data_IF_040013772374
#
_entry.id   IF_040013772374
#
_cell.length_a   1.000
_cell.length_b   1.000
_cell.length_c   1.000
_cell.angle_alpha   90.00
_cell.angle_beta   90.00
_cell.angle_gamma   90.00
#
_symmetry.space_group_name_H-M   'P 1'
#
loop_
_entity.id
_entity.type
_entity.pdbx_description
1 polymer ?
#
# COMPACT_ATOMS: atom_id res chain seq x y z
N UNK A 1 0.58 -1.28 16.96
CA UNK A 1 0.29 -2.59 15.64
C UNK A 1 -1.11 -2.84 15.81
N UNK A 2 -1.70 -3.60 16.75
CA UNK A 2 -2.89 -4.40 17.10
C UNK A 2 -4.27 -3.10 16.73
N UNK A 3 -3.89 -2.30 17.31
CA UNK A 3 -5.49 -1.07 17.38
C UNK A 3 -5.51 -0.65 15.47
N UNK A 4 -4.03 -0.37 14.77
CA UNK A 4 -4.34 -0.06 13.75
C UNK A 4 -4.41 -1.08 12.54
N UNK A 5 -4.12 -2.12 13.17
CA UNK A 5 -4.34 -3.48 12.10
C UNK A 5 -5.78 -3.59 11.75
N UNK A 6 -6.40 -3.82 13.43
CA UNK A 6 -7.67 -3.75 13.61
C UNK A 6 -8.66 -3.09 13.02
N UNK A 7 -8.45 -1.46 13.46
CA UNK A 7 -9.26 -0.38 12.08
C UNK A 7 -8.92 -0.36 10.85
N UNK A 8 -7.59 -0.72 10.56
CA UNK A 8 -7.87 -0.82 9.15
C UNK A 8 -8.24 -2.30 8.10
N UNK A 9 -8.37 -3.22 9.46
CA UNK A 9 -9.47 -4.35 8.53
C UNK A 9 -10.43 -3.78 8.72
N UNK A 10 -11.14 -2.99 9.76
CA UNK A 10 -12.53 -2.22 9.69
C UNK A 10 -12.88 -1.54 8.55
N UNK A 11 -12.35 -0.52 8.39
CA UNK A 11 -12.29 0.16 7.40
C UNK A 11 -12.66 -0.80 5.50
N UNK A 12 -11.65 -1.94 5.48
CA UNK A 12 -11.43 -2.25 4.63
C UNK A 12 -12.78 -3.19 4.13
N UNK A 13 -13.61 -3.63 5.59
CA UNK A 13 -14.65 -4.32 5.19
C UNK A 13 -16.00 -3.77 4.74
N UNK A 14 -15.83 -2.01 5.60
CA UNK A 14 -17.04 -1.00 4.96
C UNK A 14 -16.57 -0.82 3.50
N UNK A 15 -15.61 -0.65 3.04
CA UNK A 15 -15.14 -0.73 1.87
C UNK A 15 -15.50 -1.33 0.77
N UNK A 16 -15.51 -3.16 1.18
CA UNK A 16 -15.86 -4.01 0.38
C UNK A 16 -17.62 -4.29 0.64
N UNK A 17 -17.97 -4.11 1.62
CA UNK A 17 -19.41 -4.09 1.73
C UNK A 17 -20.28 -2.51 1.17
N UNK A 18 -19.72 -1.43 1.43
CA UNK A 18 -20.14 -0.38 0.58
C UNK A 18 -19.93 -0.44 -1.18
N UNK A 19 -18.81 -1.30 -1.44
CA UNK A 19 -18.91 -0.82 -2.99
C UNK A 19 -19.72 -2.86 -3.45
N UNK A 20 -19.88 -3.43 -2.81
CA UNK A 20 -20.67 -4.46 -3.16
C UNK A 20 -22.25 -4.06 -2.82
N UNK A 21 -22.44 -3.24 -2.25
CA UNK A 21 -24.24 -3.18 -2.17
C UNK A 21 -24.38 -2.20 -3.28
N UNK A 22 -23.12 -0.91 -3.66
CA UNK A 22 -23.80 0.11 -4.54
C UNK A 22 -23.39 -0.40 -6.21
N UNK A 23 -22.28 -0.70 -6.02
CA UNK A 23 -21.67 -0.69 -7.56
C UNK A 23 -22.04 -1.93 -8.31
N UNK A 24 -22.30 -3.66 -7.48
CA UNK A 24 -22.56 -4.92 -7.81
C UNK A 24 -24.03 -4.38 -8.41
N UNK A 25 -24.91 -4.20 -7.41
CA UNK A 25 -26.49 -3.56 -7.90
C UNK A 25 -26.61 -2.87 -9.08
N UNK A 26 -25.71 -1.51 -9.10
CA UNK A 26 -25.62 -0.73 -10.25
C UNK A 26 -25.33 -1.52 -11.46
N UNK A 27 -24.51 -2.50 -12.08
CA UNK A 27 -23.84 -2.91 -12.77
C UNK A 27 -22.62 -2.68 -13.31
N UNK A 28 -22.12 -1.40 -12.25
CA UNK A 28 -21.08 -0.68 -13.16
C UNK A 28 -20.02 -1.48 -12.67
N UNK A 29 -19.08 -2.19 -13.60
CA UNK A 29 -18.33 -2.60 -13.11
C UNK A 29 -16.19 -2.01 -13.28
N UNK A 30 -16.56 -0.81 -13.67
CA UNK A 30 -15.43 -0.42 -14.52
C UNK A 30 -15.30 1.45 -13.67
N UNK A 31 -14.23 1.20 -12.38
CA UNK A 31 -14.47 2.50 -11.94
C UNK A 31 -13.04 3.06 -12.63
N UNK A 32 -13.35 4.24 -13.91
CA UNK A 32 -12.40 5.21 -14.16
C UNK A 32 -11.88 6.07 -13.27
N UNK A 33 -12.88 6.72 -12.43
CA UNK A 33 -12.38 8.01 -11.60
C UNK A 33 -12.66 7.89 -10.31
N UNK A 34 -12.21 8.58 -9.64
CA UNK A 34 -12.54 8.97 -7.84
C UNK A 34 -13.87 9.87 -8.04
N UNK A 35 -14.41 10.73 -8.90
CA UNK A 35 -15.65 11.21 -9.11
C UNK A 35 -17.01 10.07 -9.06
N UNK A 36 -16.27 8.69 -10.05
CA UNK A 36 -17.42 7.96 -10.21
C UNK A 36 -17.83 6.87 -8.38
N UNK A 37 -16.48 7.15 -8.07
CA UNK A 37 -16.54 6.01 -6.69
C UNK A 37 -17.02 6.84 -6.06
N UNK A 38 -17.50 8.31 -5.92
CA UNK A 38 -17.92 8.87 -5.21
C UNK A 38 -19.35 8.90 -5.47
N UNK A 39 -19.79 9.06 -6.50
CA UNK A 39 -21.08 8.87 -7.06
C UNK A 39 -22.00 7.59 -6.50
N UNK A 40 -21.02 6.11 -6.94
CA UNK A 40 -21.40 4.98 -6.48
C UNK A 40 -21.62 4.88 -5.21
N UNK A 41 -21.24 6.23 -4.22
CA UNK A 41 -21.64 5.71 -2.85
C UNK A 41 -23.01 6.62 -2.14
N UNK A 42 -23.46 7.46 -2.79
CA UNK A 42 -24.46 7.74 -3.48
C UNK A 42 -25.98 7.19 -3.15
N UNK A 43 -26.20 6.21 -3.38
CA UNK A 43 -27.41 5.30 -2.80
C UNK A 43 -26.85 4.93 -1.46
N UNK A 44 -25.74 5.08 -0.62
CA UNK A 44 -25.81 4.38 1.01
C UNK A 44 -26.01 6.23 1.84
N UNK A 45 -24.78 7.07 1.16
CA UNK A 45 -24.94 7.97 2.24
C UNK A 45 -25.89 9.50 1.45
N UNK A 46 -26.54 9.43 0.26
CA UNK A 46 -27.26 10.47 -0.12
C UNK A 46 -26.34 11.33 -1.15
N UNK A 47 -26.80 12.79 -0.77
CA UNK A 47 -25.76 13.69 -1.46
C UNK A 47 -24.74 14.28 -0.43
N UNK A 48 -24.43 14.06 0.53
CA UNK A 48 -23.46 13.99 1.44
C UNK A 48 -22.23 12.86 1.19
N UNK A 49 -22.54 12.03 0.35
CA UNK A 49 -21.26 10.99 -0.10
C UNK A 49 -20.39 11.62 -0.91
N UNK A 50 -20.96 12.52 -1.75
CA UNK A 50 -19.43 13.08 -2.26
C UNK A 50 -18.38 13.80 -1.35
N UNK A 51 -19.17 14.49 -0.35
CA UNK A 51 -18.51 15.57 0.49
C UNK A 51 -17.46 14.38 1.41
N UNK A 52 -18.40 13.85 2.48
CA UNK A 52 -17.64 12.23 3.01
C UNK A 52 -16.33 12.13 2.31
N UNK A 53 -16.68 11.33 0.93
CA UNK A 53 -15.73 10.63 0.54
C UNK A 53 -14.56 11.55 -0.06
N UNK A 54 -14.81 12.91 -0.14
CA UNK A 54 -13.63 13.93 -0.81
C UNK A 54 -12.96 14.32 0.20
N UNK A 55 -13.39 14.50 1.39
CA UNK A 55 -12.98 14.88 2.73
C UNK A 55 -11.71 13.53 2.85
N UNK A 56 -12.49 12.24 3.02
CA UNK A 56 -12.03 10.89 2.91
C UNK A 56 -10.48 10.68 2.52
N UNK A 57 -10.54 10.84 0.89
CA UNK A 57 -9.69 10.86 0.34
C UNK A 57 -8.39 11.58 0.58
N UNK A 58 -9.00 13.24 0.86
CA UNK A 58 -8.32 14.29 1.10
C UNK A 58 -7.42 13.74 2.65
N UNK A 59 -8.17 13.32 3.44
CA UNK A 59 -7.22 13.27 4.44
C UNK A 59 -6.27 11.60 4.08
N UNK A 60 -6.56 10.98 3.37
CA UNK A 60 -5.42 9.23 3.48
C UNK A 60 -4.38 10.02 2.61
N UNK A 61 -4.97 10.82 1.64
CA UNK A 61 -3.61 11.38 0.39
C UNK A 61 -2.65 12.47 1.64
N UNK A 62 -3.12 12.83 2.62
CA UNK A 62 -2.43 13.88 3.52
C UNK A 62 -1.53 13.14 3.89
N UNK A 63 -1.58 11.57 4.81
CA UNK A 63 -1.25 10.90 5.58
C UNK A 63 -0.54 10.36 4.59
N UNK A 64 -0.49 9.53 3.66
CA UNK A 64 0.09 9.55 2.39
C UNK A 64 1.36 9.02 1.88
N UNK A 65 1.31 10.72 1.99
CA UNK A 65 2.38 11.54 1.13
C UNK A 65 3.45 11.39 1.81
N UNK A 66 3.66 12.02 3.05
CA UNK A 66 4.86 12.58 3.86
C UNK A 66 5.61 10.69 3.99
N UNK A 67 4.23 9.90 4.21
CA UNK A 67 4.78 8.42 4.45
C UNK A 67 5.42 7.86 3.08
N UNK A 68 4.88 7.80 2.21
CA UNK A 68 5.75 7.07 1.00
C UNK A 68 6.44 7.46 0.48
N UNK A 69 6.54 9.22 0.46
CA UNK A 69 7.60 9.93 -0.31
C UNK A 69 8.87 9.50 0.96
N UNK A 70 8.71 9.53 2.34
CA UNK A 70 9.95 9.32 3.10
C UNK A 70 10.62 8.07 2.72
N UNK A 71 9.39 6.91 2.87
CA UNK A 71 9.80 5.53 2.65
C UNK A 71 10.83 5.41 1.34
N UNK A 72 10.12 6.05 0.50
CA UNK A 72 11.08 5.77 -1.33
C UNK A 72 12.21 6.36 -1.01
N UNK A 73 12.48 7.76 -0.45
CA UNK A 73 13.70 8.15 -0.21
C UNK A 73 14.41 7.45 0.43
N UNK A 74 14.35 6.87 1.88
CA UNK A 74 15.08 6.07 2.58
C UNK A 74 15.31 4.72 1.84
N UNK A 75 14.66 4.18 1.00
CA UNK A 75 15.46 2.66 -0.35
C UNK A 75 15.68 3.64 -1.20
N UNK A 76 15.50 4.86 -1.46
CA UNK A 76 17.00 5.24 -2.75
C UNK A 76 18.14 5.10 -2.28
N UNK A 77 18.30 6.02 -1.09
CA UNK A 77 19.28 6.47 -0.52
C UNK A 77 20.13 4.86 0.27
N UNK A 78 19.26 4.16 0.58
CA UNK A 78 19.81 3.03 1.32
C UNK A 78 20.63 2.09 -0.14
N UNK A 79 19.74 2.18 -1.14
CA UNK A 79 20.81 1.55 -2.42
C UNK A 79 21.78 2.32 -3.03
N UNK A 80 22.03 3.67 -2.90
CA UNK A 80 23.01 4.91 -2.97
C UNK A 80 24.40 4.28 -2.33
N UNK A 81 23.80 3.53 -0.71
CA UNK A 81 25.00 4.02 -0.03
C UNK A 81 25.19 5.08 0.71
N UNK A 82 24.07 6.31 0.45
CA UNK A 82 24.24 7.20 1.68
C UNK A 82 24.05 7.71 2.83
N UNK A 83 24.11 8.65 3.47
CA UNK A 83 24.05 8.85 4.81
C UNK A 83 22.68 8.51 5.13
N UNK A 84 21.92 7.94 6.33
CA UNK A 84 20.41 7.90 5.88
C UNK A 84 20.13 7.83 7.43
N UNK A 85 19.09 8.91 7.81
CA UNK A 85 18.60 8.47 9.54
C UNK A 85 17.86 9.89 9.76
N UNK A 86 16.50 9.76 10.06
CA UNK A 86 15.46 10.50 10.25
C UNK A 86 15.91 11.41 11.59
N UNK A 87 16.83 11.08 12.33
CA UNK A 87 17.66 11.31 13.54
C UNK A 87 18.95 12.37 12.97
N UNK A 88 19.23 12.56 11.83
CA UNK A 88 20.33 13.10 11.23
C UNK A 88 19.75 14.63 11.01
N UNK A 89 20.13 15.69 11.20
CA UNK A 89 19.81 17.14 11.28
C UNK A 89 19.43 16.85 9.32
N UNK A 90 18.76 18.38 9.20
CA UNK A 90 18.39 18.16 7.63
C UNK A 90 20.09 18.76 7.10
N UNK A 91 20.68 19.53 7.90
CA UNK A 91 22.13 19.64 7.47
C UNK A 91 23.09 18.58 7.16
N UNK A 92 22.82 17.57 7.76
CA UNK A 92 23.84 16.38 7.62
C UNK A 92 23.50 15.66 6.21
N UNK A 93 22.06 14.93 5.72
CA UNK A 93 21.57 14.80 4.34
C UNK A 93 21.30 15.41 2.93
N UNK A 94 21.74 16.71 3.29
CA UNK A 94 21.06 17.22 1.41
C UNK A 94 20.36 16.17 0.85
N UNK A 95 20.91 15.10 0.26
CA UNK A 95 20.75 14.54 -0.49
C UNK A 95 19.26 13.86 -0.46
N UNK A 96 18.84 13.33 0.50
CA UNK A 96 17.74 12.56 1.23
C UNK A 96 16.75 14.13 1.12
N UNK A 97 16.93 15.08 1.34
CA UNK A 97 15.57 16.11 1.32
C UNK A 97 15.58 16.65 -0.10
N UNK A 98 16.71 16.35 -1.02
CA UNK A 98 16.44 16.53 -2.14
C UNK A 98 15.57 15.76 -2.82
N UNK A 99 16.13 14.01 -2.59
CA UNK A 99 15.48 12.83 -2.90
C UNK A 99 14.25 12.80 -2.81
N UNK A 100 13.71 13.38 -1.58
CA UNK A 100 12.47 13.53 -1.43
C UNK A 100 11.52 14.55 -1.89
N UNK A 101 12.23 15.61 -2.17
CA UNK A 101 11.54 16.68 -3.34
C UNK A 101 11.60 16.16 -4.70
N UNK A 102 12.41 15.83 -5.35
CA UNK A 102 12.11 15.26 -6.23
C UNK A 102 11.33 13.97 -6.87
N UNK A 103 11.12 12.76 -5.77
CA UNK A 103 10.09 12.05 -5.65
C UNK A 103 8.43 12.46 -5.32
N UNK A 104 8.50 13.67 -4.85
CA UNK A 104 7.03 14.66 -4.54
C UNK A 104 7.06 15.09 -6.08
N UNK A 105 8.00 15.80 -6.76
CA UNK A 105 7.90 16.78 -8.41
C UNK A 105 7.19 15.39 -8.97
N UNK A 106 8.27 14.57 -9.13
CA UNK A 106 7.67 13.25 -9.57
C UNK A 106 6.49 12.73 -9.96
N UNK A 107 6.24 12.35 -8.61
CA UNK A 107 4.37 11.70 -8.41
C UNK A 107 3.77 12.66 -8.77
N UNK A 108 4.05 14.02 -8.68
CA UNK A 108 2.83 15.66 -9.29
C UNK A 108 3.00 15.50 -10.87
N UNK A 109 4.21 15.20 -11.37
CA UNK A 109 4.70 15.40 -12.55
C UNK A 109 4.04 14.31 -13.39
N UNK A 110 3.98 13.31 -12.87
CA UNK A 110 3.11 11.85 -13.27
C UNK A 110 1.37 12.28 -13.47
N UNK A 111 0.70 12.93 -12.56
CA UNK A 111 -0.79 13.57 -12.75
C UNK A 111 -0.53 14.16 -13.77
N UNK A 112 0.06 15.18 -14.68
CA UNK A 112 -0.14 16.06 -15.64
C UNK A 112 0.19 15.00 -17.01
N UNK A 113 0.55 13.60 -17.15
CA UNK A 113 0.53 12.68 -18.06
C UNK A 113 -0.90 12.18 -18.24
N UNK A 114 -1.87 12.68 -17.76
CA UNK A 114 -3.12 12.00 -18.71
C UNK A 114 -2.63 10.07 -17.75
N UNK A 115 -2.48 10.12 -17.21
CA UNK A 115 -2.14 8.82 -16.50
C UNK A 115 -3.49 7.98 -15.76
N UNK A 116 -4.51 7.20 -16.05
CA UNK A 116 -5.91 7.01 -15.17
C UNK A 116 -5.08 6.66 -13.93
N UNK A 117 -5.00 7.51 -12.83
CA UNK A 117 -4.99 6.98 -11.41
C UNK A 117 -5.22 5.59 -10.67
N UNK A 118 -6.72 5.68 -10.79
CA UNK A 118 -7.49 4.28 -11.08
C UNK A 118 -6.75 3.34 -11.29
N UNK A 119 -6.23 3.57 -12.66
CA UNK A 119 -5.45 2.03 -13.03
C UNK A 119 -4.12 2.03 -12.58
N UNK A 120 -3.69 2.97 -12.68
CA UNK A 120 -2.00 2.79 -11.43
C UNK A 120 -1.82 2.93 -9.94
N UNK A 121 -3.12 2.71 -9.33
CA UNK A 121 -3.41 1.84 -8.41
C UNK A 121 -3.79 0.66 -8.44
N UNK A 122 -4.41 -0.25 -9.44
CA UNK A 122 -4.75 -1.09 -9.41
C UNK A 122 -3.09 -2.16 -9.81
N UNK A 123 -2.84 -1.25 -10.82
CA UNK A 123 -1.16 -1.90 -11.55
C UNK A 123 -0.06 -1.82 -9.90
N UNK A 124 -0.32 -0.65 -9.05
CA UNK A 124 0.85 -0.65 -7.82
C UNK A 124 -0.03 -1.67 -6.70
N UNK A 125 -1.32 -2.32 -7.08
CA UNK A 125 -1.74 -3.05 -6.13
C UNK A 125 -0.97 -4.72 -6.47
N UNK A 126 -1.17 -4.66 -7.87
CA UNK A 126 -0.26 -6.14 -8.60
C UNK A 126 1.04 -6.14 -7.98
N UNK A 127 1.76 -5.30 -8.80
CA UNK A 127 3.25 -5.24 -8.18
C UNK A 127 3.71 -5.41 -6.86
N UNK A 128 2.84 -5.03 -6.14
CA UNK A 128 2.64 -5.15 -4.51
C UNK A 128 2.66 -6.60 -3.96
N UNK A 129 1.47 -7.30 -4.60
CA UNK A 129 0.87 -8.27 -4.62
C UNK A 129 1.76 -9.57 -5.17
N UNK A 130 2.80 -9.01 -6.01
CA UNK A 130 3.38 -10.32 -6.72
C UNK A 130 4.94 -9.91 -5.89
N UNK A 131 5.26 -8.45 -5.42
CA UNK A 131 6.71 -8.65 -4.13
C UNK A 131 6.26 -8.94 -2.85
N UNK A 132 4.97 -9.33 -2.57
CA UNK A 132 4.92 -9.31 -0.79
C UNK A 132 5.48 -11.19 -0.77
N UNK A 133 5.31 -12.09 -1.13
CA UNK A 133 5.43 -12.93 -1.19
C UNK A 133 7.41 -13.22 -1.45
N UNK A 134 7.96 -12.86 -1.90
CA UNK A 134 9.40 -13.00 -1.65
C UNK A 134 9.90 -12.45 -0.53
N UNK A 135 9.65 -11.22 -0.16
CA UNK A 135 9.74 -10.21 0.94
C UNK A 135 9.73 -11.11 1.99
N UNK A 136 7.98 -11.53 2.57
CA UNK A 136 7.71 -12.04 3.55
C UNK A 136 8.76 -13.41 3.85
N UNK A 137 8.79 -14.36 2.73
CA UNK A 137 9.67 -15.52 3.21
C UNK A 137 11.64 -15.20 3.28
N UNK A 138 11.84 -14.02 2.81
CA UNK A 138 12.91 -13.31 3.11
C UNK A 138 12.84 -12.71 4.49
N UNK A 139 12.07 -12.29 5.21
CA UNK A 139 12.01 -11.62 6.50
C UNK A 139 11.95 -13.06 7.44
N UNK A 140 10.78 -13.97 7.08
CA UNK A 140 10.79 -15.72 7.71
C UNK A 140 12.53 -16.41 7.81
N UNK A 141 13.08 -15.86 6.75
CA UNK A 141 14.46 -16.90 6.91
C UNK A 141 15.37 -15.83 7.64
N UNK A 142 15.19 -14.86 7.56
CA UNK A 142 16.37 -13.72 8.73
C UNK A 142 15.61 -13.68 9.95
N UNK A 143 14.43 -13.52 10.09
CA UNK A 143 13.93 -13.77 11.86
C UNK A 143 13.83 -15.30 11.94
N UNK A 144 14.33 -16.39 11.60
CA UNK A 144 14.91 -17.80 12.38
C UNK A 144 16.34 -17.90 12.36
N UNK A 145 17.08 -16.60 11.84
CA UNK A 145 18.00 -16.96 12.17
C UNK A 145 18.79 -16.40 13.01
N UNK A 146 19.39 -17.47 13.96
CA UNK A 146 20.14 -16.69 15.42
C UNK A 146 21.26 -16.07 15.28
N UNK A 147 22.10 -15.82 13.92
CA UNK A 147 23.33 -15.20 13.49
C UNK A 147 22.49 -13.59 13.66
N UNK A 148 21.24 -13.20 13.38
CA UNK A 148 20.74 -11.92 12.75
C UNK A 148 19.95 -11.48 14.20
N UNK A 149 18.97 -12.56 14.45
CA UNK A 149 18.09 -11.86 15.69
C UNK A 149 18.91 -12.64 17.16
N UNK A 150 19.56 -13.06 17.37
CA UNK A 150 20.20 -13.83 18.62
C UNK A 150 19.03 -14.44 19.61
N UNK A 151 19.13 -14.44 20.47
CA UNK A 151 17.76 -15.10 21.11
C UNK A 151 17.00 -14.71 21.12
N UNK A 152 16.37 -13.75 20.45
CA UNK A 152 14.96 -13.39 20.30
C UNK A 152 13.98 -14.51 18.87
N UNK A 153 15.04 -15.20 18.36
CA UNK A 153 13.95 -16.19 17.19
C UNK A 153 12.73 -16.46 17.21
N UNK A 154 12.14 -16.74 16.03
CA UNK A 154 10.69 -16.85 16.00
C UNK A 154 10.36 -18.45 16.22
N UNK A 155 9.28 -18.22 17.50
CA UNK A 155 8.92 -19.54 18.22
C UNK A 155 8.11 -20.64 17.01
N UNK A 156 8.41 -21.20 17.37
CA UNK A 156 7.21 -22.41 16.47
C UNK A 156 6.17 -22.20 15.98
N UNK A 157 5.57 -22.20 16.51
CA UNK A 157 3.78 -21.20 16.54
C UNK A 157 3.92 -20.48 15.52
N UNK A 158 4.83 -18.73 15.46
CA UNK A 158 4.91 -17.96 15.08
C UNK A 158 5.59 -18.41 13.52
N UNK A 159 6.50 -19.22 13.46
CA UNK A 159 7.10 -19.73 12.13
C UNK A 159 6.18 -20.51 11.13
N UNK A 160 5.09 -21.64 12.23
CA UNK A 160 3.71 -22.35 11.14
C UNK A 160 3.08 -21.21 10.94
N UNK A 161 2.91 -20.22 11.57
CA UNK A 161 2.06 -18.81 11.24
C UNK A 161 2.47 -18.27 9.85
N UNK A 162 3.10 -17.73 10.22
CA UNK A 162 4.39 -17.23 9.19
C UNK A 162 4.67 -17.83 7.70
N UNK A 163 4.73 -19.09 7.89
CA UNK A 163 5.21 -20.26 6.80
C UNK A 163 3.53 -20.37 5.78
N UNK A 164 2.59 -20.74 7.01
CA UNK A 164 0.91 -20.54 6.13
C UNK A 164 0.83 -19.29 5.35
N UNK A 165 1.07 -18.21 6.24
CA UNK A 165 1.03 -16.87 5.39
C UNK A 165 1.50 -16.90 4.06
N UNK A 166 2.89 -17.29 4.17
CA UNK A 166 3.62 -16.94 3.18
C UNK A 166 3.40 -17.85 1.86
N UNK A 167 2.68 -19.20 2.24
CA UNK A 167 2.11 -20.23 1.19
C UNK A 167 0.62 -20.00 0.55
N UNK A 168 0.08 -19.21 1.73
CA UNK A 168 -1.62 -18.39 0.98
C UNK A 168 -0.94 -17.40 -0.01
N UNK A 169 -0.41 -16.36 0.74
CA UNK A 169 0.03 -14.99 -0.41
C UNK A 169 0.54 -15.72 -2.03
N UNK A 170 1.68 -16.81 -1.34
CA UNK A 170 2.30 -17.16 -2.88
C UNK A 170 1.11 -18.01 -3.42
N UNK A 171 0.61 -18.53 -3.53
CA UNK A 171 -0.59 -19.09 -3.74
C UNK A 171 -1.66 -17.73 -4.64
N UNK A 172 -1.94 -16.84 -3.78
CA UNK A 172 -3.17 -16.21 -4.42
C UNK A 172 -2.21 -15.39 -5.29
N UNK A 173 -0.87 -15.00 -5.51
CA UNK A 173 -0.04 -14.15 -6.02
C UNK A 173 0.35 -15.14 -7.53
N UNK A 174 0.09 -16.51 -7.83
CA UNK A 174 0.42 -17.33 -8.78
C UNK A 174 -0.76 -17.65 -9.15
N UNK A 175 -2.04 -17.70 -8.82
CA UNK A 175 -3.45 -17.28 -8.79
C UNK A 175 -3.72 -16.25 -10.03
N UNK A 176 -3.34 -14.99 -9.44
CA UNK A 176 -3.29 -13.96 -10.02
C UNK A 176 -2.59 -14.14 -11.33
N UNK A 177 -1.52 -14.35 -11.32
CA UNK A 177 -1.11 -14.37 -12.51
C UNK A 177 -1.78 -15.74 -13.48
N UNK A 178 -2.34 -16.38 -12.70
CA UNK A 178 -2.47 -17.97 -13.71
C UNK A 178 -4.12 -16.95 -14.55
N UNK A 179 -5.08 -16.71 -13.90
CA UNK A 179 -6.01 -15.50 -14.27
C UNK A 179 -5.64 -14.43 -15.13
N UNK A 180 -4.80 -13.94 -15.26
CA UNK A 180 -4.07 -12.99 -16.03
C UNK A 180 -3.69 -13.32 -17.69
N UNK A 181 -3.38 -14.82 -17.56
CA UNK A 181 -2.55 -15.78 -18.83
C UNK A 181 -4.04 -16.18 -19.38
N UNK A 182 -4.84 -16.45 -18.65
CA UNK A 182 -6.15 -17.46 -19.15
C UNK A 182 -7.59 -16.54 -19.61
#
# INVERSE_FOLDING_TARGET
>A
ILIGMTFSNLIMYFIILSTGSTLYEAGQTQIETAAQAAEALRPLAGDAAGIVFSAGVIGVGFLAVPVMTTGAAFDLAQAMGWKHGMNDKPRQAPKFYIATGVITLLAVGLNFIGFNPMKALVWSGIVQGFSTPPLLLLILIMTNNRKIMGDKVNSPGTNVLGGVTTLATFAASVGLVATWFI
#
